data_IF_317423085420
#
_entry.id   IF_317423085420
#
_cell.length_a   1.000
_cell.length_b   1.000
_cell.length_c   1.000
_cell.angle_alpha   90.00
_cell.angle_beta   90.00
_cell.angle_gamma   90.00
#
_symmetry.space_group_name_H-M   'P 1'
#
loop_
_entity.id
_entity.type
_entity.pdbx_description
1 polymer ?
#
# COMPACT_ATOMS: atom_id res chain seq x y z
N UNK A 1 51.77 0.49 82.12
CA UNK A 1 50.96 -0.61 82.19
C UNK A 1 49.70 -0.75 83.00
N UNK A 2 48.56 -0.70 82.66
CA UNK A 2 47.26 0.27 83.51
C UNK A 2 46.67 -1.33 84.10
N UNK A 3 46.90 -2.09 85.24
CA UNK A 3 45.94 -3.19 86.32
C UNK A 3 44.50 -3.11 86.00
N UNK A 4 43.99 -1.37 86.39
CA UNK A 4 42.55 -1.96 86.11
C UNK A 4 41.87 -1.91 84.84
N UNK A 5 42.15 -2.13 83.72
CA UNK A 5 41.97 -2.71 82.32
C UNK A 5 41.46 -4.22 82.67
N UNK A 6 42.55 -4.79 82.87
CA UNK A 6 42.52 -6.06 83.68
C UNK A 6 41.62 -6.38 84.81
N UNK A 7 42.30 -6.06 85.79
CA UNK A 7 41.06 -5.96 86.89
C UNK A 7 39.37 -5.91 87.14
N UNK A 8 39.55 -4.14 86.69
CA UNK A 8 38.03 -3.73 87.07
C UNK A 8 37.23 -4.08 85.44
N UNK A 9 37.42 -4.51 84.22
CA UNK A 9 36.82 -4.93 83.19
C UNK A 9 36.17 -6.54 83.06
N UNK A 10 35.58 -6.75 82.45
CA UNK A 10 35.10 -7.69 81.83
C UNK A 10 35.59 -8.27 80.49
N UNK A 11 36.42 -9.04 80.09
CA UNK A 11 37.17 -9.31 78.95
C UNK A 11 36.15 -10.72 78.48
N UNK A 12 35.59 -9.91 77.19
CA UNK A 12 35.11 -10.68 76.08
C UNK A 12 35.80 -10.72 75.02
N UNK A 13 36.38 -12.08 74.84
CA UNK A 13 37.15 -12.64 73.58
C UNK A 13 36.97 -12.97 71.86
N UNK A 14 37.02 -12.10 70.89
CA UNK A 14 35.92 -12.51 69.82
C UNK A 14 37.45 -12.98 69.48
N UNK A 15 36.95 -14.24 68.82
CA UNK A 15 38.32 -15.07 68.07
C UNK A 15 37.62 -14.61 66.55
N UNK A 16 38.76 -14.83 65.79
CA UNK A 16 38.21 -14.78 64.08
C UNK A 16 37.26 -16.57 63.65
N UNK A 17 36.42 -15.79 62.51
CA UNK A 17 35.16 -16.46 62.57
C UNK A 17 35.50 -18.28 62.14
N UNK A 18 34.91 -18.89 62.55
CA UNK A 18 35.21 -20.54 62.24
C UNK A 18 34.83 -20.84 61.44
N UNK A 19 35.32 -21.72 60.53
CA UNK A 19 34.85 -22.17 59.36
C UNK A 19 33.06 -22.54 59.16
N UNK A 20 32.43 -22.62 60.41
CA UNK A 20 30.90 -23.04 60.46
C UNK A 20 30.28 -21.81 60.57
N UNK A 21 30.85 -20.82 61.19
CA UNK A 21 30.61 -19.67 60.90
C UNK A 21 30.72 -18.60 59.75
N UNK A 22 31.41 -19.26 58.91
CA UNK A 22 31.86 -18.43 57.69
C UNK A 22 30.99 -19.34 56.78
N UNK A 23 30.07 -20.28 56.80
CA UNK A 23 29.57 -21.04 56.00
C UNK A 23 28.06 -20.77 56.22
N UNK A 24 27.52 -20.04 57.61
CA UNK A 24 26.41 -19.92 57.97
C UNK A 24 26.48 -18.77 57.88
N UNK A 25 26.99 -17.93 57.53
CA UNK A 25 26.93 -16.51 57.41
C UNK A 25 26.65 -16.02 55.76
N UNK A 26 27.37 -16.99 54.65
CA UNK A 26 27.17 -17.24 53.63
C UNK A 26 25.62 -17.96 53.13
N UNK A 27 25.42 -18.61 54.08
CA UNK A 27 23.82 -19.49 53.59
C UNK A 27 23.18 -18.58 53.74
N UNK A 28 23.10 -17.86 54.86
CA UNK A 28 21.91 -16.60 55.58
C UNK A 28 21.88 -15.48 54.30
N UNK A 29 23.02 -15.43 54.19
CA UNK A 29 23.45 -14.30 52.85
C UNK A 29 22.92 -14.29 51.36
N UNK A 30 23.03 -15.60 51.24
CA UNK A 30 22.46 -16.59 49.92
C UNK A 30 21.38 -16.92 49.48
N UNK A 31 20.41 -16.87 50.58
CA UNK A 31 19.18 -17.50 50.78
C UNK A 31 18.53 -16.66 50.75
N UNK A 32 18.93 -15.40 51.52
CA UNK A 32 17.41 -14.15 52.03
C UNK A 32 17.73 -13.62 50.66
N UNK A 33 18.36 -13.74 49.68
CA UNK A 33 18.02 -12.76 48.28
C UNK A 33 17.97 -13.74 47.20
N UNK A 34 17.34 -15.06 47.79
CA UNK A 34 16.63 -16.46 46.37
C UNK A 34 17.24 -16.05 45.04
N UNK A 35 18.45 -16.25 45.64
CA UNK A 35 20.14 -16.76 44.42
C UNK A 35 19.66 -17.76 43.97
N UNK A 36 19.15 -18.39 43.21
CA UNK A 36 19.11 -19.33 42.12
C UNK A 36 20.15 -20.22 42.00
N UNK A 37 21.18 -20.97 42.50
CA UNK A 37 22.27 -21.30 42.58
C UNK A 37 22.42 -23.13 41.59
N UNK A 38 22.52 -23.73 40.95
CA UNK A 38 22.45 -24.71 40.72
C UNK A 38 23.07 -25.82 41.81
N UNK A 39 24.38 -25.47 42.02
CA UNK A 39 25.17 -26.08 43.52
C UNK A 39 25.22 -25.56 44.96
N UNK A 40 24.00 -25.09 45.76
CA UNK A 40 24.02 -24.26 46.95
C UNK A 40 25.31 -24.91 47.15
N UNK A 41 25.43 -25.92 47.66
CA UNK A 41 26.12 -26.12 48.82
C UNK A 41 27.79 -26.12 48.35
N UNK A 42 27.99 -26.70 46.56
CA UNK A 42 29.26 -26.46 46.72
C UNK A 42 30.01 -25.30 46.13
N UNK A 43 28.80 -24.08 46.21
CA UNK A 43 29.11 -22.41 46.32
C UNK A 43 29.77 -22.35 47.81
N UNK A 44 28.42 -22.39 48.69
CA UNK A 44 28.70 -22.32 50.26
C UNK A 44 30.32 -22.78 50.75
N UNK A 45 30.92 -24.09 50.67
CA UNK A 45 32.05 -24.64 50.37
C UNK A 45 33.21 -23.80 50.31
N UNK A 46 32.74 -23.06 48.47
CA UNK A 46 34.39 -22.48 48.23
C UNK A 46 34.11 -21.22 48.74
N UNK A 47 33.38 -20.46 49.16
CA UNK A 47 33.40 -18.99 50.35
C UNK A 47 33.90 -19.09 51.25
N UNK A 48 34.12 -20.16 51.73
CA UNK A 48 34.35 -20.69 52.97
C UNK A 48 35.75 -21.05 52.93
N UNK A 49 36.02 -21.76 52.13
CA UNK A 49 37.62 -21.89 51.53
C UNK A 49 38.53 -21.14 50.91
N UNK A 50 37.85 -20.13 50.22
CA UNK A 50 38.53 -19.09 49.60
C UNK A 50 38.88 -17.74 51.13
N UNK A 51 37.90 -17.81 51.86
CA UNK A 51 38.54 -16.84 52.77
C UNK A 51 39.56 -17.46 53.52
N UNK A 52 39.58 -18.78 53.94
CA UNK A 52 40.47 -19.88 54.88
C UNK A 52 41.60 -19.58 54.12
N UNK A 53 41.72 -20.14 52.69
CA UNK A 53 43.46 -19.58 51.84
C UNK A 53 43.72 -18.37 52.01
N UNK A 54 42.88 -17.50 51.78
CA UNK A 54 43.47 -15.99 51.95
C UNK A 54 44.04 -15.23 53.46
N UNK A 55 43.54 -15.78 54.44
CA UNK A 55 43.87 -15.78 56.08
C UNK A 55 45.44 -16.87 55.87
N UNK A 56 45.82 -17.80 55.23
CA UNK A 56 46.82 -18.82 55.47
C UNK A 56 47.83 -18.17 54.90
N UNK A 57 47.35 -17.62 53.20
CA UNK A 57 48.38 -16.83 52.43
C UNK A 57 48.56 -15.29 53.19
N UNK A 58 48.14 -14.81 53.59
CA UNK A 58 48.22 -13.35 54.55
C UNK A 58 49.49 -13.91 55.78
N UNK A 59 49.18 -14.72 56.31
CA UNK A 59 50.58 -15.29 57.48
C UNK A 59 51.91 -15.65 57.00
N UNK A 60 51.53 -16.21 55.92
CA UNK A 60 52.64 -16.39 54.52
C UNK A 60 53.35 -15.43 54.35
N UNK A 61 52.56 -14.25 53.62
CA UNK A 61 53.21 -13.26 52.96
C UNK A 61 53.84 -12.36 54.26
N UNK A 62 53.33 -12.29 55.56
CA UNK A 62 53.75 -12.19 57.08
C UNK A 62 55.33 -12.78 57.02
N UNK A 63 55.46 -13.99 57.15
CA UNK A 63 56.77 -14.57 57.55
C UNK A 63 57.53 -14.21 56.42
N UNK A 64 57.06 -14.00 55.07
CA UNK A 64 58.38 -13.83 54.37
C UNK A 64 58.94 -12.71 54.06
N UNK A 65 57.64 -11.93 53.49
CA UNK A 65 58.26 -10.31 53.20
C UNK A 65 57.83 -9.54 54.03
N UNK A 66 57.57 -10.20 55.73
CA UNK A 66 57.53 -8.64 56.83
C UNK A 66 56.28 -7.56 56.27
N UNK A 67 55.64 -8.07 55.56
CA UNK A 67 54.05 -7.47 55.18
C UNK A 67 52.80 -7.76 56.12
N UNK A 68 52.29 -6.44 56.67
CA UNK A 68 51.24 -7.40 57.26
C UNK A 68 49.83 -7.00 56.10
N UNK A 69 49.14 -8.02 56.20
CA UNK A 69 47.70 -7.73 55.04
C UNK A 69 46.49 -8.70 56.27
N UNK A 70 45.95 -7.52 56.34
CA UNK A 70 44.33 -8.02 57.21
C UNK A 70 43.17 -8.29 56.56
N UNK A 71 43.03 -9.63 56.89
CA UNK A 71 42.01 -10.47 56.74
C UNK A 71 40.48 -10.28 57.86
N UNK A 72 39.68 -9.56 57.32
CA UNK A 72 38.21 -9.42 58.32
C UNK A 72 36.82 -9.55 57.53
N UNK A 73 36.18 -10.15 58.81
CA UNK A 73 35.26 -10.22 58.41
C UNK A 73 33.95 -9.13 57.81
N UNK A 74 34.49 -8.30 57.50
CA UNK A 74 33.74 -7.20 56.57
C UNK A 74 34.20 -7.52 54.94
N UNK A 75 35.50 -7.88 55.00
CA UNK A 75 35.90 -8.28 53.24
C UNK A 75 35.23 -9.64 53.15
N UNK A 76 35.10 -10.76 54.16
CA UNK A 76 34.27 -11.37 53.24
C UNK A 76 32.51 -11.17 52.90
N UNK A 77 32.16 -10.50 53.99
CA UNK A 77 30.78 -10.01 53.76
C UNK A 77 30.87 -8.94 52.22
N UNK A 78 31.92 -8.28 52.37
CA UNK A 78 32.26 -7.76 50.51
C UNK A 78 32.20 -8.64 49.47
N UNK A 79 32.87 -9.63 49.87
CA UNK A 79 33.23 -10.74 49.00
C UNK A 79 32.21 -11.68 48.30
N UNK A 80 31.09 -12.14 49.19
CA UNK A 80 29.62 -12.55 49.16
C UNK A 80 28.52 -11.57 48.29
N UNK A 81 28.75 -10.03 48.95
CA UNK A 81 28.03 -9.11 47.91
C UNK A 81 28.18 -8.69 46.58
N UNK A 82 29.81 -8.90 46.25
CA UNK A 82 30.55 -8.43 44.75
C UNK A 82 30.44 -9.55 44.15
N UNK A 83 29.88 -10.91 44.61
CA UNK A 83 29.45 -12.14 44.31
C UNK A 83 27.92 -12.40 43.39
N UNK A 84 27.12 -11.57 44.28
CA UNK A 84 25.71 -11.71 44.03
C UNK A 84 25.42 -10.56 42.96
N UNK A 85 26.43 -9.44 42.91
CA UNK A 85 26.18 -8.20 41.87
C UNK A 85 26.26 -9.07 40.31
N UNK A 86 27.66 -9.29 40.54
CA UNK A 86 28.68 -9.91 39.27
C UNK A 86 27.59 -11.19 39.09
N UNK A 87 27.09 -11.64 39.61
CA UNK A 87 26.17 -13.03 38.85
C UNK A 87 25.11 -12.46 38.54
N UNK A 88 24.62 -11.17 39.23
CA UNK A 88 23.26 -10.40 38.43
C UNK A 88 23.68 -10.02 37.47
N UNK A 89 24.45 -9.16 37.07
CA UNK A 89 25.38 -8.80 35.92
C UNK A 89 25.13 -9.25 34.79
N UNK A 90 25.89 -10.48 35.13
CA UNK A 90 26.35 -12.26 34.46
C UNK A 90 25.15 -12.53 33.92
N UNK A 91 23.74 -12.47 34.63
CA UNK A 91 22.60 -13.46 34.10
C UNK A 91 22.48 -12.72 33.54
N UNK A 92 21.90 -11.06 33.63
CA UNK A 92 21.16 -10.35 32.47
C UNK A 92 21.80 -10.16 31.17
N UNK A 93 23.24 -10.13 30.89
CA UNK A 93 24.03 -10.16 29.53
C UNK A 93 23.56 -11.38 28.86
N UNK A 94 23.82 -12.77 29.68
CA UNK A 94 23.21 -14.00 28.97
C UNK A 94 21.42 -13.86 29.01
N UNK A 95 20.50 -13.31 29.57
CA UNK A 95 19.64 -13.86 29.02
C UNK A 95 19.11 -12.61 27.74
N UNK A 96 19.75 -11.58 28.31
CA UNK A 96 19.71 -10.46 26.54
C UNK A 96 20.26 -10.94 25.45
N UNK A 97 21.13 -11.72 25.46
CA UNK A 97 22.24 -12.70 24.53
C UNK A 97 20.72 -13.28 23.55
N UNK A 98 20.24 -14.21 25.25
CA UNK A 98 19.14 -15.26 24.64
C UNK A 98 17.96 -14.67 24.03
N UNK A 99 17.47 -13.77 24.54
CA UNK A 99 16.54 -13.07 23.60
C UNK A 99 16.08 -12.53 22.31
N UNK A 100 17.81 -12.19 22.26
CA UNK A 100 18.13 -11.73 21.12
C UNK A 100 18.24 -13.00 19.85
N UNK A 101 19.14 -13.71 20.16
CA UNK A 101 19.57 -14.71 19.43
C UNK A 101 17.83 -15.48 19.35
N UNK A 102 16.74 -15.61 20.36
CA UNK A 102 15.54 -16.04 20.00
C UNK A 102 14.58 -15.16 19.22
N UNK A 103 14.80 -14.19 19.33
CA UNK A 103 14.32 -12.78 18.48
C UNK A 103 14.72 -13.69 16.65
N UNK A 104 15.57 -13.41 16.62
CA UNK A 104 16.74 -14.04 15.13
C UNK A 104 16.04 -15.26 15.00
N UNK A 105 16.01 -15.96 15.58
CA UNK A 105 15.52 -17.23 15.17
C UNK A 105 14.03 -17.10 14.67
N UNK A 106 13.15 -16.73 15.19
CA UNK A 106 12.05 -16.33 14.97
C UNK A 106 11.39 -15.59 14.03
N UNK A 107 12.43 -14.60 13.79
CA UNK A 107 12.51 -14.39 11.95
C UNK A 107 13.14 -14.83 10.77
N UNK A 108 13.66 -15.49 11.18
CA UNK A 108 14.27 -16.52 10.27
C UNK A 108 13.02 -17.54 10.21
N UNK A 109 12.62 -18.60 11.20
CA UNK A 109 11.52 -18.80 11.04
C UNK A 109 10.26 -18.17 10.17
N UNK A 110 10.09 -16.63 10.17
CA UNK A 110 9.54 -16.39 9.76
C UNK A 110 9.53 -16.00 8.21
N UNK A 111 10.49 -15.37 7.98
CA UNK A 111 11.50 -15.61 6.41
C UNK A 111 11.57 -16.79 5.33
N UNK A 112 11.64 -17.84 6.46
CA UNK A 112 11.67 -19.24 5.87
C UNK A 112 10.39 -19.47 5.40
N UNK A 113 9.23 -19.10 6.39
CA UNK A 113 7.56 -19.56 5.95
C UNK A 113 7.14 -18.55 4.82
N UNK A 114 7.81 -17.03 4.73
CA UNK A 114 7.08 -16.47 3.71
C UNK A 114 7.50 -16.73 2.33
N UNK A 115 8.67 -17.24 2.52
CA UNK A 115 10.00 -18.03 1.14
C UNK A 115 9.11 -19.09 0.36
N UNK A 116 8.53 -19.49 1.77
CA UNK A 116 7.68 -21.29 1.05
C UNK A 116 6.40 -20.96 0.66
N UNK A 117 5.59 -19.77 0.82
CA UNK A 117 4.59 -19.46 0.20
C UNK A 117 4.91 -18.40 -1.32
N UNK A 118 5.51 -18.13 -1.28
CA UNK A 118 6.23 -17.17 -2.51
C UNK A 118 6.43 -18.41 -3.35
N UNK A 119 7.21 -19.96 -3.37
CA UNK A 119 7.93 -20.57 -4.14
C UNK A 119 6.06 -21.33 -4.59
N UNK A 120 5.65 -21.55 -3.98
CA UNK A 120 4.29 -21.98 -4.29
C UNK A 120 3.23 -21.09 -5.34
N UNK A 121 3.38 -20.03 -5.33
CA UNK A 121 2.49 -19.05 -5.71
C UNK A 121 3.27 -18.95 -7.04
N UNK A 122 4.76 -18.71 -6.96
CA UNK A 122 5.63 -18.40 -8.35
C UNK A 122 5.27 -19.59 -9.03
N UNK A 123 5.23 -21.09 -8.43
CA UNK A 123 5.05 -22.49 -9.22
C UNK A 123 3.77 -22.00 -10.02
N UNK A 124 2.47 -22.12 -9.54
CA UNK A 124 1.12 -21.95 -9.64
C UNK A 124 0.98 -21.02 -10.18
N UNK A 125 1.53 -19.65 -10.62
CA UNK A 125 1.67 -18.12 -12.00
C UNK A 125 2.26 -18.73 -13.31
N UNK A 126 3.33 -19.44 -12.89
CA UNK A 126 3.97 -20.03 -13.99
C UNK A 126 3.17 -20.45 -15.57
N UNK A 127 2.51 -21.56 -15.20
CA UNK A 127 1.88 -21.65 -16.30
C UNK A 127 0.57 -20.72 -16.81
N UNK A 128 0.07 -20.21 -16.19
CA UNK A 128 -0.90 -18.95 -16.34
C UNK A 128 -0.09 -17.64 -16.99
N UNK A 129 0.92 -18.20 -17.13
CA UNK A 129 1.52 -16.62 -17.56
C UNK A 129 1.80 -17.33 -18.69
N UNK A 130 2.45 -18.73 -18.92
CA UNK A 130 3.09 -19.01 -19.92
C UNK A 130 1.07 -19.40 -21.65
N UNK A 131 0.10 -19.37 -20.81
CA UNK A 131 -1.09 -19.09 -20.99
C UNK A 131 -1.42 -18.02 -21.89
N UNK A 132 -1.35 -17.28 -20.99
CA UNK A 132 -1.95 -15.64 -21.18
C UNK A 132 -0.79 -15.29 -22.04
N UNK A 133 0.42 -15.47 -22.45
CA UNK A 133 1.76 -14.95 -23.59
C UNK A 133 1.29 -15.66 -24.70
N UNK A 134 0.60 -17.04 -24.72
CA UNK A 134 0.48 -17.53 -26.12
C UNK A 134 -1.34 -16.81 -26.36
N UNK A 135 -2.11 -16.41 -25.59
CA UNK A 135 -3.25 -15.84 -25.87
C UNK A 135 -3.40 -14.48 -26.76
N UNK A 136 -2.35 -14.00 -25.93
CA UNK A 136 -1.98 -12.48 -26.23
C UNK A 136 -1.08 -12.54 -27.70
N UNK A 137 -0.10 -13.44 -27.91
CA UNK A 137 0.18 -13.75 -28.92
C UNK A 137 -0.67 -14.02 -30.23
N UNK A 138 -1.43 -14.93 -30.05
CA UNK A 138 -2.69 -15.00 -30.82
C UNK A 138 -3.62 -13.55 -31.20
N UNK A 139 -3.97 -13.14 -29.94
CA UNK A 139 -4.34 -12.25 -30.15
C UNK A 139 -4.28 -10.92 -30.99
N UNK A 140 -2.43 -10.79 -30.87
CA UNK A 140 -2.27 -9.99 -31.55
C UNK A 140 -1.90 -10.05 -33.27
N UNK A 141 -1.86 -11.27 -33.71
CA UNK A 141 -2.12 -11.98 -34.76
C UNK A 141 -3.40 -11.29 -35.45
N UNK A 142 -4.54 -11.34 -34.53
CA UNK A 142 -6.16 -11.31 -35.30
C UNK A 142 -6.36 -9.30 -34.99
N UNK A 143 -5.77 -9.21 -34.25
CA UNK A 143 -5.39 -7.10 -34.37
C UNK A 143 -4.88 -6.85 -35.58
N UNK A 144 -3.58 -7.31 -36.09
CA UNK A 144 -3.16 -7.43 -36.93
C UNK A 144 -3.39 -7.40 -38.44
N UNK A 145 -3.95 -8.58 -38.28
CA UNK A 145 -5.35 -8.63 -39.47
C UNK A 145 -6.51 -7.64 -39.97
N UNK A 146 -7.48 -7.50 -38.43
CA UNK A 146 -8.26 -6.68 -38.83
C UNK A 146 -7.88 -5.23 -38.81
N UNK A 147 -6.71 -4.94 -38.16
CA UNK A 147 -6.51 -3.66 -38.73
C UNK A 147 -6.01 -3.36 -40.35
N UNK A 148 -5.53 -4.26 -40.53
CA UNK A 148 -5.17 -4.19 -42.24
C UNK A 148 -6.60 -4.17 -42.92
N UNK A 149 -7.21 -5.08 -42.24
CA UNK A 149 -8.97 -5.13 -43.39
C UNK A 149 -9.42 -4.00 -43.33
N UNK A 150 -9.61 -3.33 -42.03
CA UNK A 150 -10.22 -2.08 -41.51
C UNK A 150 -9.33 -0.79 -42.03
N UNK A 151 -8.15 -0.83 -42.00
CA UNK A 151 -7.71 0.37 -42.81
C UNK A 151 -7.92 0.36 -45.05
N UNK A 152 -8.28 -0.79 -45.08
CA UNK A 152 -9.16 -0.71 -46.55
C UNK A 152 -10.32 -0.87 -46.45
N UNK A 153 -11.02 -0.71 -45.61
CA UNK A 153 -12.75 -0.65 -45.73
C UNK A 153 -12.28 1.43 -45.31
N UNK A 154 -11.40 1.64 -44.64
CA UNK A 154 -11.66 2.95 -44.09
C UNK A 154 -11.23 4.20 -45.61
N UNK A 155 -10.41 3.41 -46.44
CA UNK A 155 -9.78 3.89 -47.78
C UNK A 155 -11.04 4.05 -48.45
N UNK A 156 -11.71 3.10 -48.72
CA UNK A 156 -12.66 2.51 -49.74
C UNK A 156 -13.75 3.57 -49.42
N UNK A 157 -14.05 3.95 -48.04
CA UNK A 157 -15.57 4.52 -47.43
C UNK A 157 -14.59 5.89 -47.83
N UNK A 158 -13.66 6.43 -47.27
CA UNK A 158 -13.64 7.79 -47.81
C UNK A 158 -13.55 8.21 -49.03
N UNK A 159 -13.27 7.20 -50.07
CA UNK A 159 -13.11 7.81 -51.42
C UNK A 159 -15.08 7.23 -51.56
N UNK A 160 -15.74 6.40 -51.18
CA UNK A 160 -16.92 7.15 -51.21
C UNK A 160 -17.54 8.20 -51.16
N UNK A 161 -17.43 8.93 -50.14
CA UNK A 161 -17.51 9.82 -49.19
C UNK A 161 -17.25 11.24 -49.94
N UNK A 162 -16.22 11.01 -50.39
CA UNK A 162 -16.10 12.06 -51.27
C UNK A 162 -16.73 12.60 -52.28
N UNK A 163 -16.89 11.07 -53.04
CA UNK A 163 -17.67 11.01 -54.41
C UNK A 163 -19.65 11.60 -54.20
N UNK A 164 -19.76 10.92 -52.65
CA UNK A 164 -21.27 11.45 -52.14
C UNK A 164 -21.22 13.14 -51.79
N UNK A 165 -20.31 13.39 -51.25
CA UNK A 165 -20.07 14.80 -50.82
C UNK A 165 -19.98 15.64 -52.31
N UNK A 166 -19.74 15.59 -53.16
CA UNK A 166 -19.47 15.92 -54.99
C UNK A 166 -20.86 16.09 -55.25
N UNK A 167 -21.51 14.59 -55.48
CA UNK A 167 -22.76 14.64 -56.08
C UNK A 167 -23.86 15.52 -54.84
N UNK A 168 -23.54 15.38 -53.65
CA UNK A 168 -24.69 16.07 -52.36
C UNK A 168 -24.42 17.64 -52.72
N UNK A 169 -23.41 18.24 -53.32
CA UNK A 169 -23.12 19.43 -53.58
C UNK A 169 -23.76 19.95 -54.86
N UNK A 170 -23.26 19.22 -55.87
CA UNK A 170 -24.21 19.55 -57.01
C UNK A 170 -25.73 19.27 -56.77
N UNK A 171 -26.12 18.54 -56.28
CA UNK A 171 -27.97 18.36 -56.11
C UNK A 171 -28.13 19.34 -54.78
N UNK A 172 -27.43 19.97 -54.32
CA UNK A 172 -27.35 21.06 -53.66
C UNK A 172 -27.81 22.46 -54.74
N UNK A 173 -26.76 22.75 -55.41
CA UNK A 173 -26.73 24.07 -56.10
C UNK A 173 -27.51 23.93 -57.43
N UNK A 174 -28.67 22.37 -57.52
CA UNK A 174 -29.65 22.30 -58.58
C UNK A 174 -30.76 22.82 -58.02
N UNK A 175 -30.73 22.36 -56.66
CA UNK A 175 -31.92 22.76 -55.78
C UNK A 175 -32.13 24.33 -55.59
N UNK A 176 -31.10 24.90 -54.65
CA UNK A 176 -30.61 26.09 -54.59
C UNK A 176 -31.38 27.06 -55.86
N UNK A 177 -30.92 26.59 -56.87
CA UNK A 177 -31.41 27.33 -58.19
C UNK A 177 -32.69 26.88 -58.27
N UNK A 178 -33.56 25.76 -58.55
CA UNK A 178 -34.92 25.79 -58.53
C UNK A 178 -35.47 26.30 -57.55
N UNK A 179 -35.35 26.53 -56.33
CA UNK A 179 -35.72 27.27 -55.51
C UNK A 179 -35.46 28.63 -55.66
N UNK A 180 -34.39 29.37 -56.40
CA UNK A 180 -34.37 31.16 -56.45
C UNK A 180 -35.40 31.17 -57.25
N UNK A 181 -35.79 30.40 -58.62
CA UNK A 181 -36.96 30.75 -59.61
C UNK A 181 -38.19 30.29 -58.95
N UNK A 182 -38.29 29.62 -58.28
CA UNK A 182 -39.35 29.77 -57.59
C UNK A 182 -39.92 30.43 -56.80
N UNK A 183 -39.16 30.80 -55.55
CA UNK A 183 -39.36 31.90 -54.91
C UNK A 183 -39.16 33.77 -56.00
N UNK A 184 -38.85 33.62 -57.30
CA UNK A 184 -39.49 34.42 -58.07
C UNK A 184 -40.72 34.65 -58.61
N UNK A 185 -41.17 33.39 -59.01
CA UNK A 185 -42.22 33.22 -59.52
C UNK A 185 -43.54 33.22 -58.04
N UNK A 186 -43.39 32.72 -57.26
CA UNK A 186 -44.03 33.12 -55.55
C UNK A 186 -45.01 34.21 -55.47
N UNK A 187 -44.33 35.35 -55.16
CA UNK A 187 -45.26 36.27 -54.91
C UNK A 187 -46.12 37.04 -56.11
N UNK A 188 -45.73 36.40 -57.78
CA UNK A 188 -46.58 36.97 -58.70
C UNK A 188 -47.66 36.08 -58.79
N UNK A 189 -47.85 34.86 -58.80
CA UNK A 189 -48.89 34.03 -58.05
C UNK A 189 -49.80 34.14 -56.99
N UNK A 190 -49.04 34.83 -56.08
CA UNK A 190 -50.19 35.21 -54.70
C UNK A 190 -50.37 36.32 -54.79
N UNK A 191 -49.88 37.60 -55.54
CA UNK A 191 -50.74 38.80 -56.22
C UNK A 191 -51.88 38.19 -57.16
N UNK A 192 -52.17 37.25 -58.29
CA UNK A 192 -52.88 36.76 -58.50
C UNK A 192 -53.78 35.90 -57.74
N UNK A 193 -53.79 35.09 -57.30
CA UNK A 193 -54.44 34.30 -56.20
C UNK A 193 -55.25 35.28 -55.14
N UNK A 194 -55.07 36.46 -54.47
CA UNK A 194 -55.38 37.47 -54.15
C UNK A 194 -56.17 38.03 -54.73
N UNK A 195 -55.93 38.69 -56.17
CA UNK A 195 -56.63 39.09 -57.41
C UNK A 195 -58.09 38.30 -57.43
N UNK A 196 -57.70 36.98 -57.82
CA UNK A 196 -59.11 36.24 -58.02
C UNK A 196 -59.66 36.24 -56.56
N UNK A 197 -59.36 36.01 -55.41
CA UNK A 197 -60.02 36.14 -54.59
C UNK A 197 -60.71 37.42 -54.06
N UNK A 198 -60.30 38.56 -54.32
CA UNK A 198 -61.09 39.94 -54.64
C UNK A 198 -62.38 39.72 -54.98
N UNK A 199 -62.60 38.73 -56.31
CA UNK A 199 -63.85 38.96 -57.30
C UNK A 199 -65.09 38.34 -56.51
N UNK A 200 -66.30 39.02 -56.70
CA UNK A 200 -67.38 38.66 -56.41
C UNK A 200 -67.86 38.06 -57.52
N UNK A 201 -69.05 37.21 -56.51
CA UNK A 201 -70.03 36.77 -57.40
C UNK A 201 -70.91 37.61 -58.80
N UNK A 202 -70.95 38.93 -58.22
CA UNK A 202 -71.71 39.76 -59.23
C UNK A 202 -70.89 39.94 -60.48
N UNK A 203 -69.42 39.98 -60.35
CA UNK A 203 -68.70 40.60 -62.08
C UNK A 203 -68.48 39.33 -62.64
N UNK A 204 -68.92 37.66 -61.97
CA UNK A 204 -69.02 36.88 -62.86
C UNK A 204 -70.51 36.36 -63.98
N UNK A 205 -71.52 37.19 -62.99
CA UNK A 205 -72.80 37.19 -63.64
C UNK A 205 -72.56 37.78 -64.95
N UNK A 206 -72.37 39.17 -64.78
CA UNK A 206 -72.37 40.18 -65.01
C UNK A 206 -71.67 39.10 -66.83
N UNK A 207 -70.36 38.75 -66.39
CA UNK A 207 -69.92 38.18 -67.67
C UNK A 207 -70.51 37.10 -68.41
N UNK A 208 -70.86 36.26 -67.58
CA UNK A 208 -72.27 35.09 -68.25
C UNK A 208 -73.33 35.60 -69.00
N UNK A 209 -74.04 37.45 -68.66
CA UNK A 209 -74.84 37.83 -69.18
C UNK A 209 -74.68 38.53 -70.80
N UNK A 210 -73.09 38.35 -71.41
CA UNK A 210 -73.17 39.04 -72.55
C UNK A 210 -72.99 38.13 -73.42
N UNK A 211 -73.98 38.47 -74.25
CA UNK A 211 -74.11 37.91 -75.38
C UNK A 211 -72.88 37.71 -76.60
N UNK A 212 -71.75 39.18 -76.47
CA UNK A 212 -70.76 38.99 -77.41
C UNK A 212 -69.65 39.88 -76.54
N UNK A 213 -69.05 39.06 -75.97
CA UNK A 213 -67.74 39.90 -74.87
C UNK A 213 -66.65 40.44 -75.73
N UNK A 214 -66.26 41.02 -74.90
CA UNK A 214 -64.83 42.23 -75.33
C UNK A 214 -63.40 41.04 -75.79
N UNK A 215 -62.96 40.90 -76.39
CA UNK A 215 -61.91 40.31 -77.37
C UNK A 215 -60.81 40.24 -75.92
N UNK A 216 -60.17 41.05 -75.09
CA UNK A 216 -59.87 40.48 -74.01
C UNK A 216 -60.69 39.21 -72.88
N UNK A 217 -62.06 39.56 -72.55
CA UNK A 217 -62.83 38.67 -72.01
C UNK A 217 -63.15 36.98 -72.36
N UNK A 218 -62.95 37.31 -73.51
CA UNK A 218 -63.20 36.06 -74.64
C UNK A 218 -61.91 35.38 -74.89
N UNK A 219 -60.55 35.86 -75.06
CA UNK A 219 -59.13 35.37 -75.21
C UNK A 219 -59.01 34.39 -73.59
N UNK A 220 -59.32 35.51 -72.38
CA UNK A 220 -59.14 35.21 -71.24
C UNK A 220 -60.04 34.04 -70.49
N UNK A 221 -61.40 34.08 -71.00
CA UNK A 221 -62.25 32.89 -70.80
C UNK A 221 -61.86 31.45 -71.47
N UNK A 222 -61.77 31.54 -72.28
CA UNK A 222 -61.11 30.75 -73.87
C UNK A 222 -59.77 30.04 -72.77
N UNK A 223 -58.88 30.54 -72.87
CA UNK A 223 -57.59 29.87 -72.24
C UNK A 223 -58.04 29.62 -70.56
N UNK A 224 -58.82 30.12 -69.70
CA UNK A 224 -59.38 29.39 -68.99
C UNK A 224 -59.72 27.55 -68.95
N UNK A 225 -60.99 27.61 -69.95
CA UNK A 225 -61.03 26.43 -70.38
C UNK A 225 -60.80 25.57 -71.05
N UNK A 226 -59.46 26.34 -71.77
CA UNK A 226 -58.28 25.00 -71.93
C UNK A 226 -57.48 24.26 -70.90
N UNK A 227 -56.96 25.65 -69.98
CA UNK A 227 -56.19 24.89 -68.59
C UNK A 227 -57.27 24.07 -67.74
N UNK A 228 -58.30 24.16 -67.85
CA UNK A 228 -59.27 23.44 -66.62
C UNK A 228 -59.44 22.25 -67.61
N UNK A 229 -59.84 22.01 -68.55
CA UNK A 229 -59.55 20.81 -69.62
C UNK A 229 -58.82 19.37 -68.46
#
# INVERSE_FOLDING_TARGET
>A
MFPSLVNCCTIDWFAEWPADALYSVAKQQLIADDTKLPNTEGVLVTFRVVHQSVEAASLRFKAELKRHCYVTPTSYLTLISNFKKILGDKRLEVETLRQRFQSGLDKLSEAGQAVAVMETELVAMQPVLEKTSKEVAEMMVVITEDKAKAAVTKEAVAKQEKEATAQAAVAQEIKDDAQKDLDEALPALEVAVQCLKSLKLSHIQEVKALANPPGGVKLTLEAICIMFE
#
